data_IF_559700177423
#
_entry.id   IF_559700177423
#
_cell.length_a   1.000
_cell.length_b   1.000
_cell.length_c   1.000
_cell.angle_alpha   90.00
_cell.angle_beta   90.00
_cell.angle_gamma   90.00
#
_symmetry.space_group_name_H-M   'P 1'
#
loop_
_entity.id
_entity.type
_entity.pdbx_description
1 polymer ?
#
# COMPACT_ATOMS: atom_id res chain seq x y z
N UNK A 1 8.26 -15.81 13.00
CA UNK A 1 7.90 -14.21 13.36
C UNK A 1 9.10 -13.86 14.23
N UNK A 2 9.27 -12.84 14.33
CA UNK A 2 10.14 -12.18 15.20
C UNK A 2 9.28 -11.87 16.66
N UNK A 3 9.98 -11.81 18.05
CA UNK A 3 9.49 -11.48 19.02
C UNK A 3 8.61 -10.23 18.75
N UNK A 4 8.96 -9.22 18.47
CA UNK A 4 7.96 -7.78 18.24
C UNK A 4 6.66 -8.05 17.17
N UNK A 5 6.76 -8.77 16.21
CA UNK A 5 5.99 -9.25 15.34
C UNK A 5 5.04 -10.47 16.13
N UNK A 6 5.68 -11.04 16.83
CA UNK A 6 4.60 -11.87 17.64
C UNK A 6 3.72 -11.26 18.67
N UNK A 7 4.18 -10.22 18.95
CA UNK A 7 3.85 -9.14 20.26
C UNK A 7 2.57 -8.57 19.97
N UNK A 8 3.14 -8.07 18.39
CA UNK A 8 1.86 -7.29 17.84
C UNK A 8 1.09 -8.41 17.10
N UNK A 9 1.44 -9.30 16.96
CA UNK A 9 0.01 -10.00 16.29
C UNK A 9 -0.93 -10.28 17.77
N UNK A 10 -0.38 -11.43 18.70
CA UNK A 10 -1.26 -11.57 19.97
C UNK A 10 -1.46 -10.75 20.64
N UNK A 11 -1.09 -9.58 20.78
CA UNK A 11 -1.82 -8.33 22.16
C UNK A 11 -2.20 -7.43 21.00
N UNK A 12 -2.42 -7.17 20.34
CA UNK A 12 -3.49 -5.83 19.09
C UNK A 12 -3.84 -6.82 18.29
N UNK A 13 -3.07 -7.02 17.22
CA UNK A 13 -4.59 -7.79 16.01
C UNK A 13 -4.93 -8.56 15.99
N UNK A 14 -4.65 -9.91 16.71
CA UNK A 14 -5.95 -11.06 16.94
C UNK A 14 -7.18 -10.32 17.88
N UNK A 15 -6.41 -10.15 18.80
CA UNK A 15 -7.48 -9.40 20.02
C UNK A 15 -9.02 -8.58 19.31
N UNK A 16 -8.22 -7.64 18.74
CA UNK A 16 -8.98 -6.39 18.03
C UNK A 16 -10.07 -7.42 16.92
N UNK A 17 -9.65 -8.42 16.10
CA UNK A 17 -10.24 -9.10 14.70
C UNK A 17 -11.35 -9.91 16.06
N UNK A 18 -10.80 -10.80 16.61
CA UNK A 18 -12.18 -11.08 18.12
C UNK A 18 -13.03 -10.63 18.28
N UNK A 19 -12.52 -9.19 18.80
CA UNK A 19 -13.71 -8.47 19.25
C UNK A 19 -15.41 -8.11 17.79
N UNK A 20 -13.89 -7.47 16.95
CA UNK A 20 -14.83 -7.03 15.81
C UNK A 20 -15.97 -8.08 15.28
N UNK A 21 -15.43 -9.23 15.33
CA UNK A 21 -15.95 -10.76 14.72
C UNK A 21 -16.92 -11.33 16.36
N UNK A 22 -16.75 -11.34 17.02
CA UNK A 22 -17.47 -11.82 18.24
C UNK A 22 -16.84 -12.98 18.62
N UNK A 23 -15.27 -13.66 17.94
CA UNK A 23 -14.72 -14.69 18.14
C UNK A 23 -14.16 -14.82 19.70
N UNK A 24 -13.43 -15.73 20.21
CA UNK A 24 -12.98 -15.73 21.36
C UNK A 24 -11.66 -16.06 21.07
N UNK A 25 -10.55 -15.15 21.99
CA UNK A 25 -9.17 -15.01 21.77
C UNK A 25 -8.32 -16.06 21.69
N UNK A 26 -8.86 -17.36 22.18
CA UNK A 26 -8.40 -18.40 22.71
C UNK A 26 -8.86 -19.61 22.15
N UNK A 27 -9.90 -19.07 21.08
CA UNK A 27 -9.91 -19.99 19.81
C UNK A 27 -8.73 -20.45 18.36
N UNK A 28 -8.14 -21.23 19.12
CA UNK A 28 -6.81 -21.89 18.06
C UNK A 28 -7.34 -22.02 17.08
N UNK A 29 -8.25 -23.27 16.53
CA UNK A 29 -8.63 -23.51 15.32
C UNK A 29 -9.11 -22.21 14.42
N UNK A 30 -10.20 -21.53 15.03
CA UNK A 30 -10.32 -20.11 14.10
C UNK A 30 -8.90 -18.97 13.83
N UNK A 31 -8.30 -19.03 14.80
CA UNK A 31 -6.62 -18.60 14.58
C UNK A 31 -6.02 -19.31 13.57
N UNK A 32 -5.93 -20.59 13.56
CA UNK A 32 -5.30 -21.06 12.15
C UNK A 32 -6.39 -20.93 11.31
N UNK A 33 -7.59 -21.54 10.73
CA UNK A 33 -8.15 -20.82 9.57
C UNK A 33 -7.85 -19.65 8.99
N UNK A 34 -7.51 -18.43 9.78
CA UNK A 34 -7.08 -17.10 9.76
C UNK A 34 -6.05 -17.22 8.71
N UNK A 35 -4.91 -17.91 9.72
CA UNK A 35 -3.31 -17.35 9.10
C UNK A 35 -3.22 -18.69 8.16
N UNK A 36 -4.41 -19.92 8.01
CA UNK A 36 -4.03 -20.64 6.48
C UNK A 36 -4.74 -19.79 5.41
N UNK A 37 -5.70 -18.92 5.60
CA UNK A 37 -6.73 -18.15 5.06
C UNK A 37 -6.08 -16.91 4.22
N UNK A 38 -4.96 -16.63 5.18
CA UNK A 38 -4.07 -15.17 4.83
C UNK A 38 -2.87 -15.97 4.16
N UNK A 39 -2.07 -16.92 4.49
CA UNK A 39 -0.48 -17.24 4.07
C UNK A 39 -0.30 -18.80 3.52
N UNK A 40 -1.43 -19.48 3.36
CA UNK A 40 -1.72 -20.96 2.95
C UNK A 40 -0.49 -21.65 4.12
N UNK A 41 -0.32 -20.91 5.36
CA UNK A 41 0.27 -21.96 6.38
C UNK A 41 -0.64 -22.45 7.20
N UNK A 42 -0.53 -23.34 7.99
CA UNK A 42 -1.65 -23.59 9.51
C UNK A 42 -0.65 -22.74 10.43
N UNK A 43 0.67 -22.63 10.50
CA UNK A 43 1.28 -21.70 11.25
C UNK A 43 1.89 -20.85 11.35
N UNK A 44 1.76 -19.76 12.46
CA UNK A 44 2.84 -18.62 12.35
C UNK A 44 4.24 -18.17 13.13
N UNK A 45 4.63 -19.71 13.10
CA UNK A 45 5.83 -19.58 13.37
C UNK A 45 7.34 -19.61 12.03
N UNK A 46 6.50 -20.32 10.61
CA UNK A 46 7.69 -20.41 10.14
C UNK A 46 7.03 -19.38 9.00
N UNK A 47 6.32 -18.04 8.98
CA UNK A 47 6.02 -17.17 8.30
C UNK A 47 7.14 -16.75 7.60
N UNK A 48 7.31 -16.22 6.63
CA UNK A 48 8.14 -15.04 6.06
C UNK A 48 7.97 -13.79 6.26
N UNK A 49 8.71 -12.79 5.77
CA UNK A 49 8.02 -11.20 6.09
C UNK A 49 6.79 -11.03 5.13
N UNK A 50 6.77 -11.70 3.75
CA UNK A 50 5.60 -11.44 2.74
C UNK A 50 4.36 -11.70 3.57
N UNK A 51 4.64 -13.23 4.20
CA UNK A 51 3.26 -13.91 4.31
C UNK A 51 2.69 -13.37 5.88
N UNK A 52 3.66 -12.78 6.63
CA UNK A 52 3.76 -11.96 7.71
C UNK A 52 2.78 -10.47 7.46
N UNK A 53 3.32 -10.23 6.18
CA UNK A 53 2.22 -8.94 5.88
C UNK A 53 1.20 -9.08 5.75
N UNK A 54 0.93 -10.23 4.54
CA UNK A 54 -0.46 -10.71 4.25
C UNK A 54 -1.29 -11.34 5.51
N UNK A 55 -0.62 -11.65 6.96
CA UNK A 55 -1.67 -11.85 7.91
C UNK A 55 -2.37 -10.35 8.28
N UNK A 56 -1.35 -9.43 8.74
CA UNK A 56 -1.72 -8.29 9.16
C UNK A 56 -2.93 -7.60 8.28
N UNK A 57 -2.63 -7.56 6.90
CA UNK A 57 -3.64 -6.97 6.25
C UNK A 57 -4.71 -7.53 6.46
N UNK A 58 -5.04 -9.73 5.90
CA UNK A 58 -6.54 -9.97 6.22
C UNK A 58 -6.65 -9.78 7.66
N UNK A 59 -6.16 -9.69 8.91
CA UNK A 59 -6.47 -9.06 10.54
C UNK A 59 -6.90 -7.82 10.00
N UNK A 60 -6.03 -6.72 9.47
CA UNK A 60 -7.17 -5.61 9.50
C UNK A 60 -8.10 -5.12 8.73
N UNK A 61 -8.23 -5.79 8.15
CA UNK A 61 -9.18 -5.97 6.98
C UNK A 61 -10.89 -6.94 7.86
N UNK A 62 -10.14 -7.72 8.94
CA UNK A 62 -11.25 -8.36 9.45
C UNK A 62 -11.61 -8.06 10.74
N UNK A 63 -11.30 -6.73 11.76
CA UNK A 63 -11.47 -6.16 12.37
C UNK A 63 -11.86 -4.81 11.68
N UNK A 64 -12.24 -4.42 10.33
CA UNK A 64 -12.54 -3.30 9.82
C UNK A 64 -13.99 -3.65 9.27
N UNK A 65 -15.53 -3.67 9.86
CA UNK A 65 -16.45 -4.02 9.07
C UNK A 65 -16.95 -3.46 7.72
N UNK A 66 -16.00 -2.81 7.58
CA UNK A 66 -16.33 -1.55 6.15
C UNK A 66 -15.35 -2.63 4.93
N UNK A 67 -14.79 -3.10 5.53
CA UNK A 67 -13.58 -3.80 4.55
C UNK A 67 -13.97 -5.19 4.37
N UNK A 68 -14.99 -6.17 4.84
CA UNK A 68 -15.23 -7.22 4.92
C UNK A 68 -15.33 -7.81 3.56
N UNK A 69 -16.30 -7.14 2.42
CA UNK A 69 -15.61 -7.54 0.97
C UNK A 69 -14.11 -8.17 -0.01
N UNK A 70 -13.62 -6.85 1.11
CA UNK A 70 -12.58 -6.81 0.23
C UNK A 70 -11.41 -8.10 1.35
N UNK A 71 -11.58 -8.38 2.76
CA UNK A 71 -11.21 -9.58 3.40
C UNK A 71 -12.09 -11.05 2.64
N UNK A 72 -13.27 -11.34 1.89
CA UNK A 72 -13.92 -11.93 0.93
C UNK A 72 -13.07 -12.10 -0.13
N UNK A 73 -12.77 -11.10 -1.18
CA UNK A 73 -11.87 -11.43 -2.08
C UNK A 73 -10.47 -11.42 -1.93
N UNK A 74 -9.66 -11.87 -0.63
CA UNK A 74 -8.22 -11.55 -0.43
C UNK A 74 -8.41 -13.41 0.04
N UNK A 75 -9.84 -14.13 0.32
CA UNK A 75 -9.33 -15.70 0.85
C UNK A 75 -8.83 -16.78 -0.18
N UNK A 76 -8.07 -15.83 -1.10
CA UNK A 76 -7.24 -16.50 -2.18
C UNK A 76 -5.81 -15.91 -1.76
N UNK A 77 -4.72 -16.56 -1.04
CA UNK A 77 -3.51 -15.85 -0.82
C UNK A 77 -3.09 -16.07 -1.97
N UNK A 78 -2.78 -16.52 -3.01
CA UNK A 78 -2.23 -16.04 -4.49
C UNK A 78 -2.56 -14.76 -5.12
N UNK A 79 -3.86 -14.57 -5.15
CA UNK A 79 -4.02 -13.40 -5.56
C UNK A 79 -3.78 -12.08 -4.23
N UNK A 80 -4.12 -12.41 -2.81
CA UNK A 80 -3.60 -11.41 -2.26
C UNK A 80 -2.47 -10.89 -2.16
N UNK A 81 -0.92 -12.43 -2.16
CA UNK A 81 0.45 -11.79 -2.57
C UNK A 81 0.45 -11.45 -3.74
N UNK A 82 -0.27 -11.52 -4.71
CA UNK A 82 0.27 -10.69 -6.36
C UNK A 82 -0.58 -9.22 -5.80
N UNK A 83 -1.22 -9.01 -5.21
CA UNK A 83 -1.81 -7.96 -5.06
C UNK A 83 -0.44 -6.72 -4.11
N UNK A 84 -0.33 -7.10 -3.04
CA UNK A 84 0.41 -6.92 -2.22
C UNK A 84 1.66 -6.52 -2.91
N UNK A 85 2.40 -7.60 -3.44
CA UNK A 85 3.92 -7.12 -4.48
C UNK A 85 3.29 -5.75 -5.26
N UNK A 86 2.53 -6.07 -5.87
CA UNK A 86 1.71 -5.02 -6.85
C UNK A 86 1.61 -3.50 -6.19
N UNK A 87 1.24 -3.78 -5.26
CA UNK A 87 0.80 -2.77 -4.12
C UNK A 87 2.68 -1.86 -3.66
N UNK A 88 3.08 -2.53 -3.17
CA UNK A 88 4.55 -2.72 -2.92
C UNK A 88 6.06 -1.78 -3.75
N UNK A 89 5.50 -2.20 -4.96
CA UNK A 89 6.22 -1.57 -6.29
C UNK A 89 5.49 -0.18 -6.15
N UNK A 90 4.32 0.22 -6.54
CA UNK A 90 3.69 0.98 -6.67
C UNK A 90 4.07 2.36 -5.90
N UNK A 91 4.57 1.91 -4.13
CA UNK A 91 4.67 2.47 -3.18
C UNK A 91 6.18 2.66 -3.23
N UNK A 92 6.81 2.19 -3.88
CA UNK A 92 8.70 2.45 -4.37
C UNK A 92 8.39 3.44 -5.72
N UNK A 93 7.82 3.45 -6.78
CA UNK A 93 7.30 4.30 -7.62
C UNK A 93 7.56 5.59 -6.78
N UNK A 94 5.83 5.96 -5.83
CA UNK A 94 5.58 6.82 -5.66
C UNK A 94 6.71 7.55 -4.59
N UNK A 95 7.43 6.77 -3.78
CA UNK A 95 8.55 7.30 -2.98
C UNK A 95 9.79 7.99 -3.98
N UNK A 96 9.49 6.99 -4.62
CA UNK A 96 11.06 7.30 -5.73
C UNK A 96 11.08 8.44 -6.67
N UNK A 97 9.70 9.44 -7.24
CA UNK A 97 8.79 10.02 -7.53
C UNK A 97 8.99 11.48 -6.53
N UNK A 98 8.55 11.20 -5.45
CA UNK A 98 9.23 12.52 -3.91
C UNK A 98 10.26 12.41 -3.96
N UNK A 99 11.38 11.40 -4.02
CA UNK A 99 12.64 11.39 -3.77
C UNK A 99 13.16 12.59 -4.72
N UNK A 100 12.71 12.56 -5.95
CA UNK A 100 13.49 13.61 -7.42
C UNK A 100 12.12 14.57 -7.33
N UNK A 101 11.29 14.80 -6.51
CA UNK A 101 10.27 15.95 -6.62
C UNK A 101 9.48 15.83 -8.11
N UNK A 102 8.94 14.75 -8.79
CA UNK A 102 8.49 14.04 -9.51
C UNK A 102 6.71 14.31 -9.61
N UNK A 103 6.09 15.05 -9.87
CA UNK A 103 4.49 14.89 -9.42
C UNK A 103 4.09 13.58 -10.41
N UNK A 104 2.33 13.44 -10.14
CA UNK A 104 1.73 12.57 -10.73
C UNK A 104 1.61 12.84 -12.35
N UNK A 105 1.37 14.06 -12.73
CA UNK A 105 1.28 14.16 -14.19
C UNK A 105 2.59 14.10 -15.25
N UNK A 106 3.90 14.20 -14.37
CA UNK A 106 5.24 13.55 -15.08
C UNK A 106 5.26 12.09 -14.87
N UNK A 107 4.60 11.63 -13.74
CA UNK A 107 4.30 10.15 -13.98
C UNK A 107 3.31 9.42 -14.77
N UNK A 108 1.89 9.89 -15.15
CA UNK A 108 1.35 9.97 -16.01
C UNK A 108 1.79 9.83 -17.53
N UNK A 109 2.50 11.25 -17.73
CA UNK A 109 3.01 11.95 -19.27
C UNK A 109 4.16 10.81 -19.56
N UNK A 110 4.89 10.21 -18.41
CA UNK A 110 6.26 8.70 -19.14
C UNK A 110 5.74 7.71 -19.14
N UNK A 111 4.28 7.27 -18.49
CA UNK A 111 3.85 6.12 -18.44
C UNK A 111 3.11 5.76 -19.96
N UNK A 112 2.38 7.16 -20.82
CA UNK A 112 1.34 7.31 -21.50
C UNK A 112 1.57 6.44 -22.60
N UNK A 113 2.59 6.26 -23.01
CA UNK A 113 2.96 4.97 -24.38
C UNK A 113 2.66 3.53 -23.95
N UNK A 114 2.76 3.28 -22.29
CA UNK A 114 2.46 2.11 -21.96
C UNK A 114 1.21 2.01 -21.17
N UNK A 115 0.67 2.90 -20.71
CA UNK A 115 -0.72 2.59 -20.67
C UNK A 115 -1.49 2.28 -22.15
N UNK A 116 -1.37 3.28 -23.11
CA UNK A 116 -2.19 2.79 -24.50
C UNK A 116 -1.61 1.48 -24.96
N UNK A 117 0.12 1.12 -24.83
CA UNK A 117 0.27 -0.42 -25.08
C UNK A 117 -0.24 -1.53 -24.09
N UNK A 118 -1.11 -1.76 -23.19
CA UNK A 118 -1.52 -2.37 -22.39
C UNK A 118 -2.57 -2.26 -22.28
N UNK A 119 -3.26 -1.20 -22.99
CA UNK A 119 -4.95 -0.99 -22.79
C UNK A 119 -5.20 -1.54 -21.36
N UNK A 120 -4.98 -0.65 -20.30
CA UNK A 120 -4.62 -0.13 -19.02
C UNK A 120 -5.26 1.18 -18.77
N UNK A 121 -6.28 2.07 -17.84
CA UNK A 121 -6.37 3.26 -17.44
C UNK A 121 -5.65 3.68 -16.69
N UNK A 122 -4.27 3.27 -15.95
CA UNK A 122 -3.83 3.99 -15.31
C UNK A 122 -2.18 3.46 -15.22
N UNK A 123 -1.07 3.85 -15.09
CA UNK A 123 -0.11 3.64 -14.68
C UNK A 123 0.00 2.35 -13.86
N UNK A 124 -1.19 3.14 -12.75
CA UNK A 124 -1.30 1.98 -11.40
C UNK A 124 -1.37 0.06 -12.23
N UNK A 125 -2.12 0.59 -13.19
CA UNK A 125 -3.06 -0.62 -13.34
C UNK A 125 -2.21 -1.71 -14.46
N UNK A 126 -0.70 -1.01 -14.45
CA UNK A 126 0.13 -2.07 -15.29
C UNK A 126 0.15 -3.68 -14.54
N UNK A 127 0.42 -4.56 -15.17
CA UNK A 127 0.94 -5.38 -14.59
C UNK A 127 2.81 -5.77 -14.15
N UNK A 128 2.46 -6.44 -12.96
CA UNK A 128 3.79 -6.42 -12.04
C UNK A 128 4.90 -6.28 -12.70
N UNK A 129 5.49 -7.06 -13.46
CA UNK A 129 6.48 -6.73 -14.52
C UNK A 129 7.07 -5.33 -15.01
N UNK A 130 5.98 -4.68 -16.03
CA UNK A 130 5.92 -3.77 -16.03
C UNK A 130 6.10 -2.07 -14.98
N UNK A 131 5.12 -2.41 -13.86
CA UNK A 131 5.36 -1.95 -12.91
C UNK A 131 6.55 -1.60 -11.91
N UNK A 132 7.55 -3.19 -11.98
CA UNK A 132 8.92 -3.15 -11.88
C UNK A 132 9.54 -2.38 -12.84
N UNK A 133 9.98 -2.81 -13.62
CA UNK A 133 10.26 -1.55 -14.97
C UNK A 133 10.58 -0.40 -15.00
N UNK A 134 9.30 0.18 -14.64
CA UNK A 134 8.93 1.56 -14.34
C UNK A 134 9.49 1.87 -13.04
N UNK A 135 9.46 1.64 -11.89
CA UNK A 135 9.92 1.46 -10.98
C UNK A 135 11.25 1.75 -11.00
N UNK A 136 12.13 0.80 -11.71
CA UNK A 136 13.52 1.38 -12.26
C UNK A 136 13.72 2.67 -12.92
N UNK A 137 13.22 2.80 -14.11
CA UNK A 137 12.86 4.33 -14.55
C UNK A 137 12.54 5.51 -13.92
N UNK A 138 12.19 5.39 -12.69
CA UNK A 138 11.58 6.62 -12.27
C UNK A 138 12.89 6.63 -10.91
N UNK A 139 13.14 5.65 -10.59
CA UNK A 139 14.46 5.16 -10.23
C UNK A 139 16.07 6.17 -10.53
N UNK A 140 15.71 5.72 -11.80
CA UNK A 140 17.10 5.90 -12.63
C UNK A 140 17.14 7.62 -13.26
N UNK A 141 15.97 8.63 -13.21
CA UNK A 141 15.72 9.92 -13.03
C UNK A 141 16.85 10.27 -12.63
N UNK A 142 16.93 12.04 -12.75
CA UNK A 142 17.72 12.98 -12.30
C UNK A 142 16.98 13.50 -11.24
N UNK A 143 17.33 13.87 -9.72
CA UNK A 143 16.64 14.92 -9.28
C UNK A 143 15.68 16.05 -10.09
N UNK A 144 15.14 16.55 -10.59
CA UNK A 144 14.45 17.97 -11.16
C UNK A 144 15.14 18.43 -9.82
N UNK A 145 15.29 19.81 -10.26
CA UNK A 145 15.19 20.80 -9.70
C UNK A 145 13.90 21.30 -9.42
N UNK A 146 13.23 21.71 -8.01
CA UNK A 146 12.16 22.03 -8.12
C UNK A 146 11.39 23.19 -8.98
N UNK A 147 10.70 23.29 -9.63
CA UNK A 147 10.09 24.52 -10.28
C UNK A 147 9.83 25.33 -9.16
N UNK A 148 10.80 26.72 -9.41
CA UNK A 148 10.74 27.98 -8.56
C UNK A 148 9.14 28.01 -8.29
N UNK A 149 8.44 28.18 -7.73
CA UNK A 149 7.35 28.49 -6.89
C UNK A 149 7.87 29.76 -7.30
N UNK A 150 7.34 30.73 -8.23
CA UNK A 150 7.41 31.99 -8.75
C UNK A 150 6.53 32.99 -7.59
N UNK A 151 6.73 33.21 -6.11
CA UNK A 151 5.63 34.00 -5.37
C UNK A 151 5.36 34.92 -6.03
N UNK A 152 4.46 35.24 -7.10
CA UNK A 152 3.12 36.12 -7.25
C UNK A 152 3.23 37.12 -5.70
N UNK A 153 4.14 37.64 -5.56
CA UNK A 153 3.96 38.86 -4.19
C UNK A 153 2.59 39.72 -4.88
N UNK A 154 1.28 39.59 -4.75
CA UNK A 154 0.13 40.20 -4.74
C UNK A 154 0.68 41.24 -3.54
N UNK A 155 0.46 42.39 -4.70
CA UNK A 155 0.83 43.81 -4.14
C UNK A 155 -0.86 43.90 -3.11
N UNK A 156 -0.63 44.11 -1.70
CA UNK A 156 -1.22 44.63 -0.69
C UNK A 156 -1.12 45.68 -1.24
N UNK A 157 -2.50 46.13 -1.30
CA UNK A 157 -3.16 47.75 -1.52
C UNK A 157 -2.96 47.82 0.16
N UNK A 158 -2.64 48.75 0.76
CA UNK A 158 -2.66 49.43 1.99
C UNK A 158 -3.33 51.10 1.44
N UNK A 159 -4.52 51.48 1.45
CA UNK A 159 -4.91 52.70 1.63
C UNK A 159 -4.18 53.99 3.27
N UNK A 160 -4.05 54.74 2.92
CA UNK A 160 -3.65 55.56 3.83
C UNK A 160 -3.85 56.63 3.46
N UNK A 161 -5.01 57.44 3.50
CA UNK A 161 -5.23 59.09 3.62
C UNK A 161 -5.44 59.55 4.96
N UNK A 162 -4.80 60.04 5.55
CA UNK A 162 -5.96 61.19 6.25
C UNK A 162 -5.57 62.47 5.91
N UNK A 163 -6.53 63.85 5.86
CA UNK A 163 -6.90 64.88 5.91
C UNK A 163 -5.99 66.10 6.00
#
# INVERSE_FOLDING_TARGET
MSPSQRKTYFGTLWPDVCRAQGWNVKDEERRRDVTFAATGQESTSKLNQDQITLLWIKLKWLADPANFDKAYADANPEIALAEHKRQNVIWRIEKAAQAKGLNEAYLTKVAEYKVARHRVKSWRDFPLHELVNFSKTIAARKKHAAPVQDSCTEAAKDDNIPF
#
